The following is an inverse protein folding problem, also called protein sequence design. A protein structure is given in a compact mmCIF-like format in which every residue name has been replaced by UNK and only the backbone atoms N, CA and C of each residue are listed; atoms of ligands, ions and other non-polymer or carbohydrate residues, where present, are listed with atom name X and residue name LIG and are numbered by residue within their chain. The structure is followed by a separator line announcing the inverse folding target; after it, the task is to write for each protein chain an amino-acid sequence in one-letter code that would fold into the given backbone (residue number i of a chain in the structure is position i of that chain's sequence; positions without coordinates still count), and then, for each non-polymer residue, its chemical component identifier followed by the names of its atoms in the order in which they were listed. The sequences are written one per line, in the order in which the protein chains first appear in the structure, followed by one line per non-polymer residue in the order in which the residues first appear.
data_IF_020375663698
#
_entry.id   IF_020375663698
#
_cell.length_a   1.000
_cell.length_b   1.000
_cell.length_c   1.000
_cell.angle_alpha   90.00
_cell.angle_beta   90.00
_cell.angle_gamma   90.00
#
_symmetry.space_group_name_H-M   'P 1'
#
loop_
_entity.id
_entity.type
_entity.pdbx_description
1 polymer ?
#
# COMPACT_ATOMS: atom_id res chain seq x y z
N UNK A 1 18.29 51.53 -16.83
CA UNK A 1 17.51 50.40 -16.29
C UNK A 1 16.06 49.85 -16.95
N UNK A 2 16.22 48.99 -18.39
CA UNK A 2 15.60 49.04 -19.04
C UNK A 2 14.34 47.83 -18.35
N UNK A 3 13.50 48.29 -18.24
CA UNK A 3 11.86 47.86 -17.82
C UNK A 3 11.76 47.45 -19.21
N UNK A 4 11.97 45.96 -19.59
CA UNK A 4 11.21 45.46 -20.89
C UNK A 4 9.98 45.10 -20.47
N UNK A 5 9.30 45.47 -21.56
CA UNK A 5 7.87 45.08 -21.57
C UNK A 5 7.24 43.40 -21.68
N UNK A 6 6.85 42.74 -20.51
CA UNK A 6 6.50 41.87 -20.40
C UNK A 6 5.18 41.47 -21.20
N UNK A 7 5.54 41.40 -22.73
CA UNK A 7 4.20 41.26 -23.04
C UNK A 7 3.30 39.97 -22.87
N UNK A 8 1.69 40.58 -22.65
CA UNK A 8 1.15 39.50 -22.90
C UNK A 8 1.11 37.95 -23.31
N UNK A 9 1.61 38.08 -24.42
CA UNK A 9 2.17 36.58 -24.99
C UNK A 9 3.12 36.06 -24.43
N UNK A 10 4.13 36.61 -23.57
CA UNK A 10 5.12 35.93 -23.06
C UNK A 10 4.86 34.98 -21.53
N UNK A 11 3.93 35.22 -21.10
CA UNK A 11 3.29 35.05 -19.71
C UNK A 11 2.60 33.87 -20.10
N UNK A 12 1.54 34.20 -22.00
CA UNK A 12 0.51 32.93 -22.19
C UNK A 12 1.78 31.45 -22.33
N UNK A 13 2.78 32.21 -23.10
CA UNK A 13 4.25 30.87 -23.55
C UNK A 13 4.58 30.38 -22.17
N UNK A 14 4.92 31.02 -20.55
CA UNK A 14 5.33 30.50 -19.97
C UNK A 14 4.51 29.53 -19.32
N UNK A 15 3.23 30.15 -19.14
CA UNK A 15 2.10 28.93 -19.04
C UNK A 15 2.09 27.82 -19.49
N UNK A 16 2.02 28.13 -20.59
CA UNK A 16 2.15 26.75 -21.43
C UNK A 16 2.70 25.84 -21.16
N UNK A 17 4.15 25.71 -21.12
CA UNK A 17 5.23 25.14 -20.97
C UNK A 17 5.67 24.77 -19.66
N UNK A 18 4.68 25.10 -18.52
CA UNK A 18 4.36 24.89 -17.05
C UNK A 18 3.62 23.71 -17.43
N UNK A 19 2.57 23.92 -17.97
CA UNK A 19 1.72 22.77 -17.59
C UNK A 19 2.49 21.66 -18.69
N UNK A 20 2.80 21.92 -19.43
CA UNK A 20 3.52 20.94 -20.25
C UNK A 20 4.66 19.89 -19.59
N UNK A 21 5.60 20.38 -18.90
CA UNK A 21 6.35 20.47 -17.94
C UNK A 21 5.76 19.36 -17.25
N UNK A 22 4.76 19.82 -16.23
CA UNK A 22 3.96 19.00 -15.10
C UNK A 22 3.26 17.82 -15.80
N UNK A 23 3.22 17.45 -17.20
CA UNK A 23 2.26 16.90 -17.72
C UNK A 23 3.30 16.06 -18.07
N UNK A 24 4.53 15.68 -18.87
CA UNK A 24 5.65 15.56 -18.69
C UNK A 24 5.69 14.35 -17.80
N UNK A 25 5.91 14.73 -16.16
CA UNK A 25 5.77 14.23 -15.10
C UNK A 25 5.64 12.79 -14.88
N UNK A 26 4.52 12.92 -15.32
CA UNK A 26 3.09 12.13 -15.39
C UNK A 26 4.04 10.74 -16.37
N UNK A 27 4.15 11.07 -17.52
CA UNK A 27 4.78 10.46 -18.16
C UNK A 27 6.07 9.44 -18.40
N UNK A 28 6.67 10.10 -17.35
CA UNK A 28 7.91 9.75 -16.87
C UNK A 28 8.04 8.67 -15.50
N UNK A 29 7.05 8.42 -15.22
CA UNK A 29 6.52 7.92 -13.80
C UNK A 29 6.11 6.46 -14.11
N UNK A 30 7.58 5.67 -14.51
CA UNK A 30 7.62 4.22 -14.45
C UNK A 30 6.53 3.21 -14.03
N UNK A 31 5.80 1.83 -14.72
CA UNK A 31 4.43 1.50 -13.61
C UNK A 31 5.56 0.76 -12.49
N UNK A 32 4.67 0.82 -11.74
CA UNK A 32 4.86 0.12 -9.76
C UNK A 32 5.53 -1.22 -10.46
N UNK A 33 6.54 -1.38 -10.02
CA UNK A 33 7.13 -3.17 -9.70
C UNK A 33 6.00 -3.69 -9.47
N UNK A 34 5.26 -4.90 -10.01
CA UNK A 34 4.26 -6.06 -9.27
C UNK A 34 4.63 -6.46 -8.14
N UNK A 35 3.72 -6.67 -7.05
CA UNK A 35 4.16 -6.42 -5.30
C UNK A 35 3.75 -8.19 -5.64
N UNK A 36 4.71 -8.43 -5.34
CA UNK A 36 4.63 -10.00 -4.68
C UNK A 36 3.24 -10.19 -3.93
N UNK A 37 3.12 -11.20 -4.10
CA UNK A 37 1.67 -11.63 -3.37
C UNK A 37 1.69 -13.06 -2.34
N UNK A 38 1.28 -12.95 -1.28
CA UNK A 38 1.50 -14.08 -0.44
C UNK A 38 0.17 -14.51 0.87
N UNK A 39 -0.12 -15.69 1.13
CA UNK A 39 -1.36 -16.17 1.48
C UNK A 39 -0.75 -16.81 2.76
N UNK A 40 -1.36 -17.11 4.16
CA UNK A 40 -1.50 -18.07 5.11
C UNK A 40 -2.11 -19.20 4.56
N UNK A 41 -1.19 -20.71 5.31
CA UNK A 41 -1.83 -21.60 4.83
C UNK A 41 -2.42 -22.34 6.53
N UNK A 42 -3.51 -22.84 6.68
CA UNK A 42 -3.29 -23.62 7.93
C UNK A 42 -2.72 -24.98 8.48
N UNK A 43 -2.07 -25.61 9.32
CA UNK A 43 -1.45 -26.99 8.94
C UNK A 43 -2.93 -28.03 9.41
N UNK A 44 -2.56 -28.72 8.69
CA UNK A 44 -3.93 -30.07 8.98
C UNK A 44 -3.42 -30.32 10.32
N UNK A 45 -4.66 -30.39 11.33
CA UNK A 45 -4.66 -30.91 12.46
C UNK A 45 -5.73 -31.96 12.84
N UNK A 46 -5.45 -32.74 13.23
CA UNK A 46 -5.83 -34.44 13.63
C UNK A 46 -6.91 -34.21 14.50
N UNK A 47 -8.19 -33.43 14.31
CA UNK A 47 -9.31 -33.33 15.51
C UNK A 47 -9.52 -34.44 15.78
N UNK A 48 -9.89 -35.21 16.94
CA UNK A 48 -10.32 -35.92 17.43
C UNK A 48 -11.58 -35.65 18.65
N UNK A 49 -12.76 -36.29 18.50
CA UNK A 49 -13.97 -35.69 19.43
C UNK A 49 -14.70 -34.79 19.17
N UNK A 50 -16.37 -35.34 19.46
CA UNK A 50 -17.52 -34.64 18.96
C UNK A 50 -18.29 -33.92 20.14
N UNK A 51 -18.45 -31.91 20.18
CA UNK A 51 -18.91 -32.12 21.37
C UNK A 51 -20.38 -31.10 20.75
N UNK A 52 -21.63 -31.13 21.96
CA UNK A 52 -22.92 -30.42 21.56
C UNK A 52 -22.10 -28.64 21.70
N UNK A 53 -21.42 -28.43 21.49
CA UNK A 53 -20.97 -26.94 22.25
C UNK A 53 -20.67 -26.40 20.85
N UNK A 54 -21.04 -25.15 20.48
CA UNK A 54 -21.07 -24.15 19.34
C UNK A 54 -20.17 -23.07 20.24
N UNK A 55 -19.35 -22.99 19.01
CA UNK A 55 -17.79 -22.28 19.27
C UNK A 55 -18.05 -20.92 17.83
N UNK A 56 -18.51 -19.58 18.29
CA UNK A 56 -18.36 -18.54 17.77
C UNK A 56 -16.75 -17.99 17.43
N UNK A 57 -17.16 -17.75 15.58
CA UNK A 57 -15.18 -17.00 15.73
C UNK A 57 -15.70 -15.87 15.47
N UNK A 58 -15.29 -14.63 16.40
CA UNK A 58 -15.32 -13.37 15.83
C UNK A 58 -13.85 -13.20 15.01
N UNK A 59 -14.28 -11.68 14.11
CA UNK A 59 -13.27 -11.48 13.39
C UNK A 59 -11.86 -10.83 14.06
N UNK A 60 -11.17 -11.35 14.07
CA UNK A 60 -9.76 -10.69 14.95
C UNK A 60 -9.07 -9.33 14.72
N UNK A 61 -9.37 -8.42 15.54
CA UNK A 61 -9.13 -7.16 16.01
C UNK A 61 -7.20 -7.03 15.70
N UNK A 62 -6.80 -6.02 15.09
CA UNK A 62 -5.35 -6.03 14.74
C UNK A 62 -5.38 -3.95 14.89
N UNK A 63 -4.28 -4.25 15.52
CA UNK A 63 -3.34 -2.50 15.40
C UNK A 63 -3.86 -1.88 13.91
N UNK A 64 -3.66 -0.72 14.18
CA UNK A 64 -4.02 -0.30 12.57
C UNK A 64 -2.75 -0.79 11.79
N UNK A 65 -1.43 -0.55 12.05
CA UNK A 65 -0.25 -1.09 11.00
C UNK A 65 -0.33 -2.22 10.97
N UNK A 66 -1.51 -3.23 11.63
CA UNK A 66 -1.26 -4.58 11.06
C UNK A 66 -2.74 -4.92 10.21
N UNK A 67 -3.57 -4.23 9.94
CA UNK A 67 -4.89 -4.14 9.87
C UNK A 67 -5.09 -3.47 8.25
N UNK A 68 -4.14 -4.17 7.27
CA UNK A 68 -3.67 -4.16 6.08
C UNK A 68 -3.37 -4.81 5.16
N UNK A 69 -3.24 -5.17 3.76
CA UNK A 69 -2.23 -6.01 3.48
C UNK A 69 -0.80 -5.47 3.51
N UNK A 70 -0.58 -4.68 3.65
CA UNK A 70 1.03 -4.71 4.31
C UNK A 70 1.65 -5.79 4.97
N UNK A 71 2.82 -6.25 4.74
CA UNK A 71 3.92 -7.23 5.31
C UNK A 71 4.31 -6.00 6.07
N UNK A 72 4.82 -6.19 7.39
CA UNK A 72 5.75 -5.47 8.76
C UNK A 72 6.66 -6.44 9.24
N UNK A 73 7.47 -6.15 8.99
CA UNK A 73 8.93 -6.56 9.75
C UNK A 73 9.23 -5.49 11.17
N UNK A 74 9.71 -6.08 11.76
CA UNK A 74 10.08 -5.70 13.45
C UNK A 74 11.76 -5.66 13.72
N UNK A 75 12.31 -5.19 12.76
CA UNK A 75 13.94 -4.86 12.89
C UNK A 75 14.74 -4.44 14.20
N UNK A 76 13.43 -3.61 14.99
CA UNK A 76 14.22 -3.38 16.21
C UNK A 76 12.96 -3.85 17.65
N UNK A 77 13.32 -3.65 18.54
CA UNK A 77 12.07 -3.79 19.54
C UNK A 77 11.26 -2.25 19.78
N UNK A 78 11.07 -1.16 18.62
CA UNK A 78 10.78 -0.30 18.69
C UNK A 78 10.73 0.55 17.52
N UNK A 79 10.70 -0.25 16.88
CA UNK A 79 10.75 0.19 15.20
C UNK A 79 10.12 -0.94 14.54
N UNK A 80 9.29 -0.75 13.60
CA UNK A 80 8.02 -1.28 12.77
C UNK A 80 8.37 -0.66 11.28
N UNK A 81 8.39 -1.77 9.90
CA UNK A 81 8.46 -0.97 8.62
C UNK A 81 7.72 -2.37 7.66
N UNK A 82 6.94 -0.89 6.65
CA UNK A 82 6.50 -1.98 5.77
C UNK A 82 7.59 -2.33 4.81
N UNK A 83 7.30 -3.67 4.24
CA UNK A 83 8.07 -4.28 2.90
C UNK A 83 7.67 -3.71 2.09
N UNK A 84 8.76 -3.49 1.37
CA UNK A 84 7.84 -2.83 -0.25
C UNK A 84 8.40 -4.40 -1.30
N UNK A 85 7.73 -3.70 -2.14
CA UNK A 85 7.45 -5.14 -3.22
C UNK A 85 6.63 -6.50 -2.44
N UNK A 86 6.29 -6.51 -1.31
CA UNK A 86 5.52 -7.49 -0.87
C UNK A 86 4.40 -7.03 -0.57
N UNK A 87 3.12 -7.91 -0.35
CA UNK A 87 1.94 -7.72 0.47
C UNK A 87 0.82 -9.16 0.62
N UNK A 88 -0.01 -9.02 1.83
CA UNK A 88 -0.64 -10.21 1.71
C UNK A 88 -1.51 -10.28 0.85
N UNK A 89 -2.81 -10.93 0.58
CA UNK A 89 -3.57 -11.36 -0.67
C UNK A 89 -4.98 -10.89 -0.45
N UNK A 90 -4.95 -10.13 1.35
CA UNK A 90 -5.94 -9.81 1.87
C UNK A 90 -5.44 -9.27 3.52
N UNK A 91 -6.58 -8.59 3.98
CA UNK A 91 -6.21 -7.80 5.24
C UNK A 91 -6.08 -8.98 6.20
N UNK A 92 -4.68 -9.00 6.79
CA UNK A 92 -4.32 -9.69 7.55
C UNK A 92 -5.15 -10.26 8.42
N UNK A 93 -5.86 -9.47 9.19
CA UNK A 93 -7.08 -10.27 9.94
C UNK A 93 -8.06 -11.37 9.20
N UNK A 94 -8.45 -11.16 8.05
CA UNK A 94 -9.11 -11.72 7.44
C UNK A 94 -8.21 -13.23 7.58
N UNK A 95 -7.12 -13.57 6.71
CA UNK A 95 -6.61 -14.36 6.83
C UNK A 95 -5.82 -14.87 7.64
N UNK A 96 -5.37 -14.49 8.75
CA UNK A 96 -5.49 -15.01 10.02
C UNK A 96 -6.74 -15.95 10.44
N UNK A 97 -7.43 -15.76 10.28
CA UNK A 97 -9.00 -16.05 10.26
C UNK A 97 -8.91 -17.51 9.01
N UNK A 98 -9.01 -17.58 8.16
CA UNK A 98 -9.62 -18.20 7.56
C UNK A 98 -8.95 -19.60 7.42
#
# INVERSE_FOLDING_TARGET
MALSRLGTGGLKSAALLLVLAVAGCAALGGKPAPLDTFELSAPSVDAHGHSRKQILIAQPSALQALDSENIVSKPSDRSFQYLKGLQWADRLPLIVQA
#
